data_IF_404958125105
#
_entry.id   IF_404958125105
#
_cell.length_a   1.000
_cell.length_b   1.000
_cell.length_c   1.000
_cell.angle_alpha   90.00
_cell.angle_beta   90.00
_cell.angle_gamma   90.00
#
_symmetry.space_group_name_H-M   'P 1'
#
loop_
_entity.id
_entity.type
_entity.pdbx_description
1 polymer ?
#
# COMPACT_ATOMS: atom_id res chain seq x y z
N UNK A 1 -7.98 -14.81 10.84
CA UNK A 1 -7.06 -13.59 10.95
C UNK A 1 -7.49 -12.51 10.19
N UNK A 2 -6.92 -11.12 10.20
CA UNK A 2 -7.82 -10.08 9.08
C UNK A 2 -6.09 -9.86 7.85
N UNK A 3 -6.25 -9.74 7.13
CA UNK A 3 -5.01 -9.37 5.80
C UNK A 3 -5.48 -8.37 5.14
N UNK A 4 -4.38 -7.63 4.77
CA UNK A 4 -3.98 -6.70 4.53
C UNK A 4 -3.19 -5.98 3.38
N UNK A 5 -2.88 -6.20 2.15
CA UNK A 5 -2.37 -5.66 1.09
C UNK A 5 -1.21 -4.18 1.06
N UNK A 6 0.02 -3.77 1.30
CA UNK A 6 0.43 -2.40 1.17
C UNK A 6 1.53 -2.55 0.24
N UNK A 7 2.27 -1.54 0.09
CA UNK A 7 3.12 -1.08 -1.03
C UNK A 7 3.88 -0.40 0.54
N UNK A 8 5.70 -1.07 0.65
CA UNK A 8 6.51 -0.17 0.92
C UNK A 8 7.56 0.81 0.45
N UNK A 9 7.49 2.17 0.78
CA UNK A 9 8.39 2.71 0.01
C UNK A 9 9.69 2.89 1.06
N UNK A 10 10.64 2.50 0.74
CA UNK A 10 11.91 2.66 2.21
C UNK A 10 12.63 3.46 1.76
N UNK A 11 13.13 4.49 2.26
CA UNK A 11 14.51 5.33 1.75
C UNK A 11 15.57 4.48 1.76
N UNK A 12 16.64 5.47 1.24
CA UNK A 12 17.99 4.75 1.26
C UNK A 12 18.62 4.26 2.62
N UNK A 13 18.56 5.23 3.18
CA UNK A 13 19.21 4.72 4.64
C UNK A 13 18.40 3.82 5.66
N UNK A 14 17.51 3.45 5.10
CA UNK A 14 16.39 2.81 5.54
C UNK A 14 16.41 1.10 5.29
N UNK A 15 17.31 0.63 3.89
CA UNK A 15 17.16 -0.50 3.25
C UNK A 15 17.97 -1.11 3.46
N UNK A 16 19.04 -1.48 4.70
CA UNK A 16 19.94 -1.94 5.67
C UNK A 16 19.28 -2.45 6.95
N UNK A 17 18.20 -2.05 7.29
CA UNK A 17 17.42 -2.50 8.50
C UNK A 17 17.14 -3.08 8.76
N UNK A 18 16.33 -4.39 9.75
CA UNK A 18 15.78 -5.37 9.56
C UNK A 18 14.34 -4.75 10.01
N UNK A 19 13.61 -3.91 9.26
CA UNK A 19 12.38 -3.35 9.54
C UNK A 19 11.55 -4.36 9.53
N UNK A 20 11.46 -5.37 8.42
CA UNK A 20 10.68 -6.29 8.31
C UNK A 20 10.44 -7.53 8.97
N UNK A 21 11.58 -7.56 9.55
CA UNK A 21 12.15 -8.56 10.95
C UNK A 21 11.21 -7.97 12.37
N UNK A 22 11.28 -6.97 12.41
CA UNK A 22 10.22 -6.42 13.68
C UNK A 22 8.91 -6.88 13.40
N UNK A 23 8.81 -6.49 11.64
CA UNK A 23 6.89 -6.46 12.15
C UNK A 23 6.58 -8.25 12.39
N UNK A 24 7.60 -9.37 12.18
CA UNK A 24 7.49 -10.32 12.05
C UNK A 24 7.15 -10.75 14.00
N UNK A 25 8.75 -9.88 14.30
CA UNK A 25 8.87 -10.69 15.70
C UNK A 25 7.90 -9.87 16.91
N UNK A 26 7.88 -8.27 16.22
CA UNK A 26 7.78 -7.71 17.87
C UNK A 26 6.06 -7.99 17.66
N UNK A 27 5.16 -7.52 16.54
CA UNK A 27 3.72 -7.67 16.02
C UNK A 27 3.24 -8.84 15.67
N UNK A 28 4.03 -9.95 15.61
CA UNK A 28 2.88 -11.85 15.28
C UNK A 28 2.30 -11.87 13.61
N UNK A 29 3.58 -10.76 13.05
CA UNK A 29 2.55 -10.53 11.77
C UNK A 29 3.22 -11.59 10.85
N UNK A 30 2.62 -12.61 10.05
CA UNK A 30 2.93 -13.18 8.99
C UNK A 30 3.04 -12.63 7.63
N UNK A 31 4.00 -12.51 6.94
CA UNK A 31 4.66 -12.04 5.40
C UNK A 31 3.89 -12.38 4.25
N UNK A 32 4.00 -11.95 3.52
CA UNK A 32 3.94 -12.79 1.91
C UNK A 32 4.59 -11.95 1.01
N UNK A 33 5.65 -12.31 0.85
CA UNK A 33 6.29 -10.65 -0.55
C UNK A 33 5.54 -10.90 -2.00
N UNK A 34 4.84 -10.27 -1.97
CA UNK A 34 3.93 -10.59 -3.71
C UNK A 34 5.28 -9.79 -4.67
N UNK A 35 6.18 -8.73 -4.24
CA UNK A 35 7.09 -7.92 -5.02
C UNK A 35 8.19 -7.65 -4.12
N UNK A 36 9.50 -7.10 -4.51
CA UNK A 36 10.39 -6.72 -3.86
C UNK A 36 11.36 -6.32 -4.72
N UNK A 37 12.13 -4.79 -4.53
CA UNK A 37 13.07 -4.50 -5.60
C UNK A 37 13.50 -3.80 -4.14
N UNK A 38 14.91 -3.73 -4.30
CA UNK A 38 15.59 -3.06 -3.05
C UNK A 38 17.42 -3.32 -3.51
N UNK A 39 17.99 -2.14 -4.18
CA UNK A 39 19.23 -2.15 -3.84
C UNK A 39 19.85 -1.12 -3.12
N UNK A 40 21.00 -1.48 -2.78
CA UNK A 40 21.98 -0.99 -1.70
C UNK A 40 22.03 1.04 -2.18
N UNK A 41 21.56 1.35 -0.95
CA UNK A 41 22.52 3.09 -1.34
C UNK A 41 20.50 3.54 -2.60
N UNK A 42 19.65 2.99 -2.69
CA UNK A 42 19.11 3.42 -3.11
C UNK A 42 17.21 3.33 -2.59
N UNK A 43 16.69 4.12 -3.18
CA UNK A 43 14.99 3.62 -2.54
C UNK A 43 14.34 1.99 -2.86
N UNK A 44 14.39 1.85 -2.01
CA UNK A 44 13.88 0.79 -1.57
C UNK A 44 11.88 0.52 -2.07
N UNK A 45 11.35 -0.74 -2.63
CA UNK A 45 9.85 -0.42 -2.89
C UNK A 45 9.27 -2.43 -2.71
N UNK A 46 8.29 -2.71 -2.22
CA UNK A 46 8.02 -3.86 -1.82
C UNK A 46 6.66 -4.14 -1.47
N UNK A 47 6.08 -4.89 -2.30
CA UNK A 47 4.71 -5.05 -2.33
C UNK A 47 4.19 -6.50 -1.55
N UNK A 48 3.38 -6.18 -0.23
CA UNK A 48 3.30 -7.45 0.55
C UNK A 48 2.08 -7.71 1.10
N UNK A 49 1.82 -8.98 1.82
CA UNK A 49 0.30 -9.04 2.00
C UNK A 49 0.48 -9.21 3.57
N UNK A 50 -0.12 -8.79 4.55
CA UNK A 50 -0.22 -8.83 5.93
C UNK A 50 -1.06 -9.26 6.28
N UNK A 51 -0.75 -10.87 7.08
CA UNK A 51 -1.80 -11.48 7.94
C UNK A 51 -1.29 -11.43 9.41
N UNK A 52 -2.51 -11.49 10.04
CA UNK A 52 -2.32 -11.28 11.59
C UNK A 52 -3.56 -10.90 12.43
N UNK A 53 -3.95 -10.40 14.05
CA UNK A 53 -4.67 -10.15 14.43
C UNK A 53 -4.98 -8.54 14.05
N UNK A 54 -6.17 -7.94 13.80
CA UNK A 54 -6.26 -6.45 13.95
C UNK A 54 -5.55 -5.28 14.47
N UNK A 55 -4.85 -5.79 15.84
CA UNK A 55 -4.31 -4.97 16.05
C UNK A 55 -2.73 -5.20 16.21
N UNK A 56 -2.20 -6.29 15.99
CA UNK A 56 -1.11 -6.87 15.63
C UNK A 56 -0.74 -5.52 14.22
N UNK A 57 -1.68 -5.86 13.09
CA UNK A 57 -1.81 -5.07 12.13
C UNK A 57 -1.51 -3.42 12.14
N UNK A 58 -2.27 -3.44 13.01
CA UNK A 58 -2.77 -1.70 13.45
C UNK A 58 -1.29 -0.77 13.97
N UNK A 59 -0.83 -1.99 15.33
CA UNK A 59 0.52 -1.52 15.77
C UNK A 59 1.71 -1.96 14.70
N UNK A 60 1.70 -2.71 13.98
CA UNK A 60 3.06 -2.60 12.81
C UNK A 60 2.91 -1.96 11.77
N UNK A 61 1.81 -1.32 11.17
CA UNK A 61 1.83 -0.29 10.05
C UNK A 61 2.21 0.98 11.21
N UNK A 62 1.83 1.47 12.46
CA UNK A 62 2.18 2.40 13.15
C UNK A 62 3.64 2.40 13.25
N UNK A 63 4.21 1.34 13.73
CA UNK A 63 5.81 1.06 13.58
C UNK A 63 6.47 1.56 12.24
N UNK A 64 5.88 1.15 10.92
CA UNK A 64 6.60 1.77 10.19
C UNK A 64 6.23 3.07 9.62
N UNK A 65 4.95 3.86 10.36
CA UNK A 65 5.42 5.58 10.27
C UNK A 65 5.96 5.70 11.15
N UNK A 66 5.99 5.85 12.21
CA UNK A 66 7.10 5.74 13.22
C UNK A 66 9.04 5.63 12.65
N UNK A 67 9.12 4.68 12.12
CA UNK A 67 10.46 4.70 11.59
C UNK A 67 10.12 5.18 10.05
N UNK A 68 9.24 5.99 9.92
CA UNK A 68 9.68 7.03 8.23
C UNK A 68 9.38 5.70 7.05
N UNK A 69 9.15 4.62 7.37
CA UNK A 69 8.66 4.19 5.87
C UNK A 69 7.41 4.50 4.91
N UNK A 70 7.23 4.91 4.18
CA UNK A 70 6.39 5.01 3.43
C UNK A 70 5.04 3.91 3.54
N UNK A 71 3.79 3.81 3.69
CA UNK A 71 3.42 2.43 3.58
C UNK A 71 1.82 3.06 2.69
N UNK A 72 1.66 2.60 1.84
CA UNK A 72 0.28 2.65 0.70
C UNK A 72 -0.60 1.43 0.63
N UNK A 73 -1.73 1.24 0.89
CA UNK A 73 -2.71 0.35 0.71
C UNK A 73 -2.11 0.07 -0.68
N UNK A 74 -2.46 -1.09 -0.97
CA UNK A 74 -2.34 -1.53 -2.56
C UNK A 74 -3.86 -1.55 -3.05
N UNK A 75 -4.77 -1.29 -1.93
CA UNK A 75 -6.48 -0.92 -2.88
C UNK A 75 -6.10 0.68 -4.05
N UNK A 76 -6.45 0.67 -5.29
CA UNK A 76 -6.32 1.59 -5.87
C UNK A 76 -5.74 2.79 -6.19
N UNK A 77 -4.60 2.90 -7.01
CA UNK A 77 -4.26 4.13 -6.76
C UNK A 77 -4.63 4.85 -7.70
N UNK A 78 -6.06 5.18 -7.98
CA UNK A 78 -6.72 6.30 -9.31
C UNK A 78 -7.85 7.27 -8.43
N UNK A 79 -7.04 8.68 -7.99
CA UNK A 79 -8.07 9.38 -7.02
C UNK A 79 -8.45 10.32 -7.95
N UNK A 80 -9.47 10.45 -8.34
CA UNK A 80 -10.19 12.12 -8.63
C UNK A 80 -9.79 13.34 -8.12
N UNK A 81 -8.99 13.95 -8.48
CA UNK A 81 -8.96 15.13 -7.78
C UNK A 81 -9.44 16.36 -8.22
N UNK A 82 -11.09 16.34 -7.35
CA UNK A 82 -12.39 16.92 -7.72
C UNK A 82 -11.86 18.85 -7.68
N UNK A 83 -11.06 19.17 -7.00
CA UNK A 83 -10.20 20.74 -7.90
C UNK A 83 -9.74 20.71 -8.81
N UNK A 84 -9.29 19.87 -9.27
CA UNK A 84 -8.43 20.07 -10.83
C UNK A 84 -9.98 19.30 -11.73
N UNK A 85 -10.71 18.34 -11.98
CA UNK A 85 -11.24 17.88 -12.42
C UNK A 85 -12.64 18.75 -13.12
N UNK A 86 -12.50 18.51 -14.99
CA UNK A 86 -13.40 19.40 -15.74
C UNK A 86 -14.56 18.54 -16.20
N UNK A 87 -14.66 17.24 -15.85
CA UNK A 87 -15.72 16.21 -16.24
C UNK A 87 -15.61 16.11 -17.73
N UNK A 88 -14.49 16.15 -18.17
CA UNK A 88 -14.02 15.94 -19.62
C UNK A 88 -14.15 14.38 -20.06
N UNK A 89 -14.53 13.52 -18.92
CA UNK A 89 -14.61 11.92 -19.51
C UNK A 89 -13.28 11.04 -19.57
N UNK A 90 -12.12 12.32 -19.66
CA UNK A 90 -10.98 11.20 -20.73
C UNK A 90 -10.06 10.12 -19.60
N UNK A 91 -10.52 10.36 -18.07
CA UNK A 91 -10.25 9.14 -17.71
C UNK A 91 -11.08 7.90 -17.64
N UNK A 92 -12.29 7.72 -18.32
CA UNK A 92 -12.83 6.50 -18.46
C UNK A 92 -12.01 5.32 -19.36
N UNK A 93 -11.41 6.35 -20.31
CA UNK A 93 -10.66 5.47 -21.66
C UNK A 93 -9.74 4.84 -20.40
N UNK A 94 -8.94 5.04 -19.93
CA UNK A 94 -7.65 4.43 -19.19
C UNK A 94 -7.98 3.60 -17.97
N UNK A 95 -9.54 3.55 -17.78
CA UNK A 95 -9.79 3.09 -16.79
C UNK A 95 -10.00 1.53 -17.03
N UNK A 96 -9.67 0.66 -15.87
CA UNK A 96 -9.77 -1.02 -16.60
C UNK A 96 -11.67 -1.52 -16.28
N UNK A 97 -11.16 -2.70 -17.64
CA UNK A 97 -12.70 -3.21 -17.88
C UNK A 97 -13.18 -3.06 -16.27
N UNK A 98 -15.01 -3.30 -16.44
CA UNK A 98 -15.85 -2.51 -14.91
C UNK A 98 -15.06 -1.86 -13.85
N UNK A 99 -14.30 -1.41 -14.24
CA UNK A 99 -14.07 -0.34 -13.13
C UNK A 99 -15.14 1.10 -12.88
N UNK A 100 -16.31 1.21 -13.81
CA UNK A 100 -17.14 2.35 -13.74
C UNK A 100 -18.37 1.39 -14.31
N UNK A 101 -19.39 1.69 -13.64
CA UNK A 101 -20.76 0.83 -13.98
C UNK A 101 -21.83 2.38 -13.69
N UNK A 102 -22.97 2.74 -14.23
CA UNK A 102 -23.65 3.74 -14.30
C UNK A 102 -25.24 2.78 -13.44
N UNK A 103 -25.51 3.59 -12.47
CA UNK A 103 -26.34 3.44 -12.13
C UNK A 103 -27.93 4.32 -13.02
N UNK A 104 -28.85 3.04 -13.31
CA UNK A 104 -29.58 3.55 -14.43
C UNK A 104 -30.70 4.46 -13.42
N UNK A 105 -31.30 4.23 -12.26
CA UNK A 105 -31.96 4.63 -11.14
C UNK A 105 -31.56 6.11 -10.60
N UNK A 106 -30.68 6.54 -10.79
CA UNK A 106 -30.03 8.00 -10.21
C UNK A 106 -29.48 8.20 -11.00
N UNK A 107 -29.49 8.26 -12.85
CA UNK A 107 -28.84 9.43 -13.54
C UNK A 107 -30.10 10.17 -14.19
#
# INVERSE_FOLDING_TARGET
MAKKRIVLTFPPELVDQPIIYRLVKDYDLVLNILRAQVTPKEEGKMVLELEGNKEGINKGLKYLEDVKVDVQPLAKDIKLNEQECTSCGACIAVCSPKALFMDRESW
#
